data_IF_111934571457
#
_entry.id   IF_111934571457
#
_cell.length_a   1.000
_cell.length_b   1.000
_cell.length_c   1.000
_cell.angle_alpha   90.00
_cell.angle_beta   90.00
_cell.angle_gamma   90.00
#
_symmetry.space_group_name_H-M   'P 1'
#
loop_
_entity.id
_entity.type
_entity.pdbx_description
1 polymer ?
#
# COMPACT_ATOMS: atom_id res chain seq x y z
N UNK A 1 6.23 10.67 2.92
CA UNK A 1 5.31 9.58 4.20
C UNK A 1 3.77 9.79 4.55
N UNK A 2 3.12 11.24 3.65
CA UNK A 2 1.60 11.28 3.88
C UNK A 2 1.27 10.62 3.69
N UNK A 3 0.77 10.17 1.61
CA UNK A 3 0.20 9.85 0.92
C UNK A 3 0.03 8.60 1.37
N UNK A 4 1.12 7.69 1.64
CA UNK A 4 0.84 6.03 1.60
C UNK A 4 -0.27 6.07 3.26
N UNK A 5 0.12 6.79 3.78
CA UNK A 5 -0.91 7.10 5.40
C UNK A 5 -2.03 7.16 4.98
N UNK A 6 -2.30 8.32 4.16
CA UNK A 6 -3.57 8.63 3.25
C UNK A 6 -4.46 7.63 2.59
N UNK A 7 -3.96 6.89 1.82
CA UNK A 7 -4.66 6.20 0.75
C UNK A 7 -4.96 4.59 1.81
N UNK A 8 -4.21 4.23 2.96
CA UNK A 8 -4.33 3.21 3.79
C UNK A 8 -5.59 3.29 4.50
N UNK A 9 -5.44 4.77 5.19
CA UNK A 9 -6.68 4.77 5.81
C UNK A 9 -8.58 4.94 4.80
N UNK A 10 -8.05 5.21 3.94
CA UNK A 10 -9.23 5.25 2.73
C UNK A 10 -9.72 3.90 2.59
N UNK A 11 -8.52 2.92 2.74
CA UNK A 11 -9.00 1.34 2.25
C UNK A 11 -9.48 0.58 3.39
N UNK A 12 -9.35 1.03 4.71
CA UNK A 12 -9.81 0.47 6.04
C UNK A 12 -11.32 0.94 6.23
N UNK A 13 -11.77 2.16 5.85
CA UNK A 13 -13.38 2.80 6.33
C UNK A 13 -14.29 1.53 5.98
N UNK A 14 -14.36 0.97 4.77
CA UNK A 14 -15.16 0.04 4.04
C UNK A 14 -15.25 -1.02 5.15
N UNK A 15 -14.74 -1.67 5.57
CA UNK A 15 -14.90 -3.37 6.34
C UNK A 15 -14.93 -3.38 8.07
N UNK A 16 -15.99 -1.82 8.52
CA UNK A 16 -16.49 -2.41 9.89
C UNK A 16 -18.14 -2.40 9.65
N UNK A 17 -18.21 -3.58 9.92
CA UNK A 17 -19.67 -3.59 10.65
C UNK A 17 -20.03 -5.21 10.97
N UNK A 18 -20.17 -4.93 12.32
CA UNK A 18 -20.87 -5.97 13.08
C UNK A 18 -20.52 -7.44 13.58
N UNK A 19 -19.85 -7.58 14.14
CA UNK A 19 -19.61 -8.76 15.08
C UNK A 19 -20.71 -9.06 16.12
N UNK A 20 -22.05 -9.31 16.19
CA UNK A 20 -22.75 -9.97 17.36
C UNK A 20 -22.46 -10.68 18.04
N UNK A 21 -22.33 -10.68 19.48
CA UNK A 21 -22.25 -11.05 20.61
C UNK A 21 -22.96 -12.64 21.25
N UNK A 22 -22.46 -13.75 21.60
CA UNK A 22 -22.61 -14.66 22.44
C UNK A 22 -22.13 -14.98 23.32
N UNK A 23 -22.55 -14.55 24.52
CA UNK A 23 -21.32 -14.74 25.66
C UNK A 23 -21.78 -16.11 26.18
N UNK A 24 -20.53 -16.49 26.73
CA UNK A 24 -20.80 -17.51 27.97
C UNK A 24 -19.75 -17.30 28.55
N UNK A 25 -19.62 -17.24 29.92
CA UNK A 25 -19.11 -16.72 30.85
C UNK A 25 -18.01 -17.97 31.76
N UNK A 26 -16.80 -17.72 32.13
CA UNK A 26 -16.05 -18.53 32.85
C UNK A 26 -15.19 -17.45 34.02
N UNK A 27 -14.96 -18.15 34.94
CA UNK A 27 -14.46 -17.24 35.91
C UNK A 27 -13.00 -16.55 35.80
N UNK A 28 -12.64 -15.16 36.16
CA UNK A 28 -11.13 -14.66 36.08
C UNK A 28 -10.22 -15.23 37.23
N UNK A 29 -9.05 -15.47 37.07
CA UNK A 29 -8.12 -15.27 37.82
C UNK A 29 -7.81 -14.11 38.95
N UNK A 30 -7.80 -13.75 40.43
CA UNK A 30 -7.35 -13.03 40.95
C UNK A 30 -5.77 -12.33 41.03
N UNK A 31 -5.81 -11.16 41.23
CA UNK A 31 -4.01 -10.47 41.00
C UNK A 31 -4.20 -11.08 42.24
N UNK A 32 -2.81 -10.87 42.66
CA UNK A 32 -1.84 -10.96 44.30
C UNK A 32 -1.37 -9.07 43.79
N UNK A 33 -0.90 -9.02 45.00
CA UNK A 33 -0.78 -7.29 45.18
C UNK A 33 0.68 -7.48 45.13
N UNK A 34 1.65 -6.79 44.24
CA UNK A 34 2.17 -6.41 44.46
C UNK A 34 3.03 -4.70 45.09
N UNK A 35 4.21 -4.89 46.00
CA UNK A 35 4.26 -3.90 46.54
C UNK A 35 4.63 -1.92 46.29
N UNK A 36 4.40 -1.74 46.35
CA UNK A 36 4.79 0.36 46.44
C UNK A 36 6.43 0.33 46.62
N UNK A 37 7.02 0.83 45.94
CA UNK A 37 8.00 1.89 46.61
C UNK A 37 8.15 3.37 46.33
N UNK A 38 8.38 4.14 46.78
CA UNK A 38 7.49 5.40 46.68
C UNK A 38 9.46 6.23 46.86
N UNK A 39 9.56 7.29 46.12
CA UNK A 39 10.23 8.39 46.33
C UNK A 39 11.77 8.63 45.20
N UNK A 40 11.68 10.43 44.98
CA UNK A 40 11.00 11.29 45.39
C UNK A 40 10.68 12.33 44.24
N UNK A 41 10.38 12.94 44.06
CA UNK A 41 10.06 14.54 43.36
C UNK A 41 11.48 15.16 43.57
N UNK A 42 11.89 16.22 42.41
CA UNK A 42 12.85 17.56 42.24
C UNK A 42 12.63 18.24 40.85
N UNK A 43 12.03 19.28 41.37
CA UNK A 43 12.36 20.72 40.63
C UNK A 43 12.19 21.18 39.58
N UNK A 44 11.28 21.72 39.03
CA UNK A 44 11.03 22.69 38.06
C UNK A 44 11.69 23.46 37.13
N UNK A 45 11.78 23.70 35.99
CA UNK A 45 12.53 25.17 35.59
C UNK A 45 11.93 25.46 34.37
N UNK A 46 11.41 26.65 34.66
CA UNK A 46 10.77 27.25 33.43
C UNK A 46 11.23 27.77 32.22
N UNK A 47 10.48 27.62 30.96
CA UNK A 47 11.22 28.10 29.80
C UNK A 47 11.18 29.49 29.45
N UNK A 48 11.93 30.11 28.95
CA UNK A 48 12.43 31.45 28.52
C UNK A 48 11.69 31.81 27.60
N UNK A 49 11.11 33.33 27.21
CA UNK A 49 10.06 33.83 26.44
C UNK A 49 10.84 34.43 24.87
N UNK A 50 10.04 34.24 24.19
CA UNK A 50 9.66 34.92 22.94
C UNK A 50 9.94 36.00 22.44
N UNK A 51 10.57 36.90 21.70
CA UNK A 51 10.73 37.85 21.78
C UNK A 51 9.93 38.18 19.86
N UNK A 52 9.23 39.22 20.24
CA UNK A 52 8.20 39.73 19.52
C UNK A 52 8.56 40.64 18.39
N UNK A 53 8.60 40.08 17.09
CA UNK A 53 8.69 41.00 16.14
C UNK A 53 7.31 41.88 15.11
N UNK A 54 7.80 42.99 15.35
CA UNK A 54 6.68 44.01 14.83
C UNK A 54 6.32 43.78 13.36
N UNK A 55 5.26 44.28 13.46
CA UNK A 55 4.69 44.06 11.74
C UNK A 55 4.92 45.28 11.56
N UNK A 56 5.32 46.74 10.41
CA UNK A 56 5.59 47.37 9.51
C UNK A 56 4.71 46.90 8.32
N UNK A 57 3.34 47.20 8.45
CA UNK A 57 2.09 47.73 6.96
C UNK A 57 2.93 48.54 6.36
N UNK A 58 3.07 48.34 4.74
CA UNK A 58 3.40 49.12 3.52
C UNK A 58 2.31 48.68 2.87
N UNK A 59 1.49 49.82 2.72
CA UNK A 59 0.37 50.18 1.42
C UNK A 59 0.99 50.60 0.23
N UNK A 60 1.10 49.66 -0.79
CA UNK A 60 1.00 50.07 -2.17
C UNK A 60 0.03 51.28 -2.98
N UNK A 61 0.23 52.07 -3.98
CA UNK A 61 -0.92 52.78 -4.61
C UNK A 61 -1.56 52.59 -5.29
N UNK A 62 -2.62 52.78 -5.84
CA UNK A 62 -3.45 52.88 -6.94
C UNK A 62 -3.24 52.77 -8.15
N UNK A 63 -3.46 52.05 -8.78
CA UNK A 63 -3.14 51.69 -10.54
C UNK A 63 -3.99 51.97 -11.05
N UNK A 64 -4.55 52.21 -12.45
CA UNK A 64 -5.74 52.58 -13.62
C UNK A 64 -6.59 51.76 -13.63
N UNK A 65 -7.84 52.14 -14.34
CA UNK A 65 -8.62 51.35 -14.81
C UNK A 65 -7.81 50.95 -16.28
N UNK A 66 -8.11 49.68 -16.17
CA UNK A 66 -8.03 48.98 -17.96
C UNK A 66 -9.38 48.45 -18.44
N UNK A 67 -9.87 48.18 -19.56
CA UNK A 67 -11.04 47.80 -20.39
C UNK A 67 -11.31 46.53 -19.92
N UNK A 68 -12.52 46.54 -20.16
CA UNK A 68 -13.51 45.42 -20.19
C UNK A 68 -13.18 44.54 -21.37
N UNK A 69 -12.32 43.56 -21.93
CA UNK A 69 -12.65 42.43 -22.42
C UNK A 69 -13.44 41.68 -22.19
N UNK A 70 -14.43 41.45 -23.23
CA UNK A 70 -15.20 40.22 -23.75
C UNK A 70 -14.97 38.79 -22.94
N UNK A 71 -16.12 38.21 -22.53
CA UNK A 71 -16.38 36.69 -22.01
C UNK A 71 -15.70 36.16 -22.84
N UNK A 72 -14.85 35.26 -22.72
CA UNK A 72 -14.08 34.40 -23.50
C UNK A 72 -15.09 33.24 -22.83
N UNK A 73 -15.81 32.47 -24.00
CA UNK A 73 -16.88 31.00 -23.31
C UNK A 73 -16.31 30.01 -23.38
N UNK A 74 -16.50 29.89 -21.87
CA UNK A 74 -15.62 28.66 -21.34
C UNK A 74 -15.44 27.48 -21.67
N UNK A 75 -14.27 27.28 -21.84
CA UNK A 75 -13.81 25.77 -22.20
C UNK A 75 -15.05 25.22 -21.68
N UNK A 76 -15.30 23.51 -21.54
CA UNK A 76 -15.77 22.98 -20.77
C UNK A 76 -14.83 22.53 -20.37
N UNK A 77 -15.35 22.36 -18.51
CA UNK A 77 -14.32 21.68 -17.41
C UNK A 77 -14.00 20.55 -17.71
N UNK A 78 -12.35 19.99 -17.86
CA UNK A 78 -12.81 18.75 -17.84
C UNK A 78 -13.63 17.40 -17.50
N UNK A 79 -14.20 17.08 -17.89
CA UNK A 79 -14.94 15.91 -17.28
C UNK A 79 -14.58 14.77 -16.68
N UNK A 80 -14.51 15.12 -15.07
CA UNK A 80 -13.92 14.02 -14.73
C UNK A 80 -14.33 12.75 -14.98
N UNK A 81 -13.72 11.68 -15.57
CA UNK A 81 -13.85 10.39 -15.60
C UNK A 81 -14.12 9.87 -14.66
N UNK A 82 -15.09 8.46 -14.84
CA UNK A 82 -15.22 7.74 -13.55
C UNK A 82 -13.93 6.81 -13.92
N UNK A 83 -13.79 6.33 -12.13
CA UNK A 83 -12.73 5.37 -12.32
C UNK A 83 -12.93 4.44 -12.98
N UNK A 84 -11.74 3.65 -13.89
CA UNK A 84 -11.92 2.41 -14.50
C UNK A 84 -12.16 1.45 -13.61
N UNK A 85 -13.13 0.23 -14.41
CA UNK A 85 -13.56 -0.79 -13.47
C UNK A 85 -12.89 -2.05 -13.82
N UNK A 86 -12.87 -2.92 -12.62
CA UNK A 86 -11.71 -4.38 -13.00
C UNK A 86 -12.03 -4.84 -14.16
N UNK A 87 -13.13 -5.00 -14.63
CA UNK A 87 -13.92 -5.09 -16.39
C UNK A 87 -12.82 -4.63 -17.33
N UNK A 88 -12.66 -3.33 -17.18
CA UNK A 88 -12.55 -2.28 -18.10
C UNK A 88 -10.82 -2.60 -18.09
N UNK A 89 -10.47 -2.14 -17.31
CA UNK A 89 -8.50 -2.38 -17.08
C UNK A 89 -8.22 -3.63 -17.72
N UNK A 90 -9.12 -5.01 -17.18
CA UNK A 90 -8.89 -6.65 -17.37
C UNK A 90 -8.69 -6.42 -19.03
N UNK A 91 -10.13 -5.81 -19.87
CA UNK A 91 -10.35 -5.82 -21.23
C UNK A 91 -8.73 -5.51 -21.93
N UNK A 92 -8.08 -4.91 -21.64
CA UNK A 92 -7.00 -4.10 -22.14
C UNK A 92 -5.58 -5.00 -21.88
N UNK A 93 -5.69 -6.01 -20.35
CA UNK A 93 -4.16 -6.02 -20.75
C UNK A 93 -4.11 -7.30 -21.26
N UNK A 94 -2.87 -7.47 -22.01
CA UNK A 94 -2.33 -8.17 -23.23
C UNK A 94 -2.54 -9.52 -22.52
N UNK A 95 -2.70 -10.37 -23.29
CA UNK A 95 -2.83 -11.99 -22.86
C UNK A 95 -1.79 -12.77 -23.36
N UNK A 96 -0.91 -13.71 -22.67
CA UNK A 96 0.30 -14.15 -23.57
C UNK A 96 0.28 -15.87 -22.41
N UNK A 97 1.28 -16.98 -22.79
CA UNK A 97 1.33 -17.83 -22.03
C UNK A 97 2.52 -17.56 -21.13
N UNK A 98 2.48 -17.92 -19.80
CA UNK A 98 3.75 -17.93 -19.05
C UNK A 98 4.86 -18.38 -19.58
N UNK A 99 6.02 -17.84 -19.15
CA UNK A 99 7.50 -18.35 -19.44
C UNK A 99 8.00 -18.45 -18.27
N UNK A 100 8.15 -19.61 -17.54
CA UNK A 100 9.02 -19.46 -15.93
C UNK A 100 10.57 -20.36 -16.20
N UNK A 101 10.54 -20.33 -17.67
CA UNK A 101 12.35 -20.72 -17.88
C UNK A 101 13.31 -19.96 -17.47
N UNK A 102 14.04 -20.17 -16.99
CA UNK A 102 15.43 -19.77 -16.09
C UNK A 102 14.96 -18.41 -15.04
N UNK A 103 13.75 -18.32 -14.56
CA UNK A 103 13.61 -17.88 -13.16
C UNK A 103 14.56 -18.41 -11.88
N UNK A 104 14.91 -17.35 -11.33
CA UNK A 104 15.29 -17.41 -10.22
C UNK A 104 15.10 -16.25 -9.06
N UNK A 105 14.39 -16.44 -7.78
CA UNK A 105 14.03 -14.88 -7.07
C UNK A 105 15.41 -13.72 -6.92
N UNK A 106 16.96 -14.57 -6.91
CA UNK A 106 18.06 -13.69 -6.77
C UNK A 106 18.37 -12.75 -8.03
N UNK A 107 17.18 -12.89 -8.84
CA UNK A 107 17.70 -11.77 -10.39
C UNK A 107 16.32 -10.94 -9.91
N UNK A 108 16.03 -10.82 -9.02
CA UNK A 108 15.25 -10.03 -7.99
C UNK A 108 15.68 -9.12 -7.14
N UNK A 109 16.14 -7.98 -7.09
CA UNK A 109 17.09 -7.56 -5.90
C UNK A 109 16.08 -6.92 -4.66
N UNK A 110 15.77 -7.52 -3.93
CA UNK A 110 14.59 -7.23 -2.76
C UNK A 110 15.36 -6.42 -1.91
N UNK A 111 14.31 -5.66 -0.65
CA UNK A 111 14.98 -4.90 0.52
C UNK A 111 16.30 -4.28 0.33
N UNK A 112 16.02 -3.10 -0.73
CA UNK A 112 17.22 -2.52 -0.71
C UNK A 112 16.35 -1.06 0.34
N UNK A 113 17.72 -0.65 0.73
CA UNK A 113 17.85 0.96 1.37
C UNK A 113 17.94 1.71 0.20
N UNK A 114 17.16 2.65 -0.51
CA UNK A 114 17.15 3.44 -1.48
C UNK A 114 17.31 4.61 -1.28
N UNK A 115 16.86 5.04 -0.38
CA UNK A 115 17.27 6.77 -0.02
C UNK A 115 17.85 6.92 1.14
N UNK A 116 19.03 5.64 1.72
CA UNK A 116 19.84 5.75 2.43
C UNK A 116 19.92 5.77 3.98
N UNK A 117 18.09 6.12 4.50
CA UNK A 117 17.56 6.39 5.91
C UNK A 117 17.93 5.23 6.98
N UNK A 118 18.96 4.29 6.58
CA UNK A 118 18.63 2.73 7.29
C UNK A 118 17.79 1.81 7.68
N UNK A 119 16.61 2.25 6.58
CA UNK A 119 15.74 1.30 6.29
C UNK A 119 15.04 0.74 5.10
N UNK A 120 15.40 -0.60 5.01
CA UNK A 120 15.40 -1.17 3.58
C UNK A 120 13.52 -1.13 3.86
N UNK A 121 12.83 -1.64 2.48
CA UNK A 121 11.76 -1.45 1.70
C UNK A 121 10.74 -1.90 2.58
N UNK A 122 11.00 -3.78 2.88
CA UNK A 122 11.13 -4.17 4.22
C UNK A 122 10.26 -3.47 5.09
N UNK A 123 10.98 -2.55 5.78
CA UNK A 123 10.57 -2.21 7.29
C UNK A 123 9.72 -0.76 7.21
N UNK A 124 10.24 -0.22 5.70
CA UNK A 124 9.24 1.28 4.99
C UNK A 124 7.58 0.69 4.73
N UNK A 125 7.34 -0.48 4.43
CA UNK A 125 6.04 -0.73 4.25
C UNK A 125 5.67 -1.01 5.34
N UNK A 126 6.30 -2.19 6.32
CA UNK A 126 5.92 -2.17 8.02
C UNK A 126 5.42 -0.48 8.79
N UNK A 127 6.48 0.78 8.68
CA UNK A 127 6.29 1.57 9.09
C UNK A 127 4.79 2.34 8.21
N UNK A 128 4.81 2.12 7.06
CA UNK A 128 3.72 2.90 6.89
C UNK A 128 2.17 2.29 6.76
N UNK A 129 2.28 0.94 6.87
CA UNK A 129 1.53 0.33 7.25
C UNK A 129 0.58 -0.06 8.25
N UNK A 130 1.83 0.55 9.29
CA UNK A 130 1.51 0.19 10.78
C UNK A 130 -0.20 1.16 10.87
N UNK A 131 -1.23 0.84 11.80
CA UNK A 131 -2.29 1.27 12.46
C UNK A 131 -2.25 1.73 13.24
N UNK A 132 -1.15 1.04 14.56
CA UNK A 132 -0.29 2.39 15.47
C UNK A 132 0.88 2.17 15.22
N UNK A 133 1.85 3.10 15.10
CA UNK A 133 2.87 3.45 14.77
C UNK A 133 4.04 2.82 15.52
N UNK A 134 5.04 1.67 15.15
CA UNK A 134 5.98 1.30 15.56
C UNK A 134 6.96 2.15 16.69
N UNK A 135 7.89 2.29 17.52
CA UNK A 135 8.86 2.70 17.30
C UNK A 135 9.88 2.12 16.64
N UNK A 136 10.46 3.37 15.96
CA UNK A 136 11.93 2.71 15.06
C UNK A 136 13.23 3.42 15.58
N UNK A 137 14.20 2.34 15.71
CA UNK A 137 15.66 2.65 16.22
C UNK A 137 16.37 3.17 15.25
N UNK A 138 17.56 3.85 15.44
CA UNK A 138 18.61 4.43 14.40
C UNK A 138 19.01 3.07 13.69
N UNK A 139 18.79 2.01 13.67
CA UNK A 139 19.18 0.67 12.96
C UNK A 139 17.74 0.33 12.62
N UNK A 140 16.89 1.00 12.12
CA UNK A 140 15.41 0.47 11.34
C UNK A 140 15.11 -0.65 12.39
N UNK A 141 15.45 -1.20 13.35
CA UNK A 141 14.62 -2.23 13.98
C UNK A 141 13.54 -1.81 14.88
N UNK A 142 12.17 -2.44 14.20
CA UNK A 142 10.64 -2.03 15.27
C UNK A 142 10.31 -3.06 16.23
N UNK A 143 9.85 -1.83 16.94
CA UNK A 143 9.44 -2.22 18.32
C UNK A 143 7.83 -1.75 18.43
N UNK A 144 6.92 -2.47 19.18
CA UNK A 144 5.36 -2.46 19.05
C UNK A 144 5.02 -2.12 18.12
N UNK A 145 3.69 -1.70 18.12
CA UNK A 145 2.97 -1.06 16.62
C UNK A 145 1.79 -1.94 16.77
N UNK A 146 1.13 -1.83 15.41
CA UNK A 146 -0.24 -2.85 15.25
C UNK A 146 -0.40 -2.67 13.85
N UNK A 147 -0.57 -3.91 13.32
CA UNK A 147 -0.81 -4.05 11.58
C UNK A 147 -2.13 -4.97 11.40
N UNK A 148 -2.88 -4.84 10.47
CA UNK A 148 -3.91 -5.53 10.71
C UNK A 148 -3.55 -6.20 8.81
N UNK A 149 -3.55 -7.67 8.60
CA UNK A 149 -3.56 -8.53 7.48
C UNK A 149 -4.31 -8.36 6.55
N UNK A 150 -4.57 -7.58 5.16
CA UNK A 150 -5.23 -7.72 4.76
C UNK A 150 -6.13 -9.03 4.03
N UNK A 151 -4.94 -10.24 3.88
CA UNK A 151 -5.51 -11.19 3.25
C UNK A 151 -6.46 -12.11 4.27
N UNK A 152 -6.48 -11.83 5.21
CA UNK A 152 -7.13 -13.05 6.59
C UNK A 152 -7.88 -11.84 7.75
N UNK A 153 -7.41 -10.78 8.02
CA UNK A 153 -8.60 -10.24 8.74
C UNK A 153 -7.19 -9.60 10.32
N UNK A 154 -6.45 -10.81 10.06
CA UNK A 154 -6.02 -11.37 11.80
C UNK A 154 -4.78 -9.52 11.85
N UNK A 155 -4.69 -9.39 13.21
CA UNK A 155 -4.32 -8.24 13.62
C UNK A 155 -2.91 -8.92 14.68
N UNK A 156 -1.81 -7.95 14.15
CA UNK A 156 -0.26 -8.59 14.57
C UNK A 156 -0.22 -7.37 15.39
N UNK A 157 1.00 -7.44 16.81
CA UNK A 157 1.49 -6.60 17.32
C UNK A 157 2.83 -6.81 17.56
N UNK A 158 3.34 -7.75 16.54
CA UNK A 158 4.53 -8.29 16.01
C UNK A 158 5.13 -8.35 14.76
N UNK A 159 5.88 -7.07 14.29
CA UNK A 159 6.39 -7.36 12.91
C UNK A 159 7.05 -8.57 12.07
N UNK A 160 7.58 -9.11 13.00
CA UNK A 160 8.20 -10.73 13.01
C UNK A 160 7.01 -11.65 12.40
N UNK A 161 5.99 -11.47 12.67
CA UNK A 161 4.63 -12.29 12.41
C UNK A 161 4.15 -11.75 11.23
N UNK A 162 4.96 -11.08 10.29
CA UNK A 162 4.48 -10.28 9.06
C UNK A 162 5.01 -10.42 8.10
N UNK A 163 5.03 -11.04 7.07
CA UNK A 163 5.71 -10.94 5.34
C UNK A 163 5.18 -9.81 4.81
N UNK A 164 6.19 -8.91 4.18
CA UNK A 164 5.82 -7.94 2.89
C UNK A 164 5.97 -8.63 1.65
N UNK A 165 4.28 -8.92 1.67
CA UNK A 165 3.95 -9.68 0.03
C UNK A 165 4.37 -8.61 -1.04
N UNK A 166 4.42 -9.28 -2.63
CA UNK A 166 4.61 -8.63 -3.49
C UNK A 166 3.18 -9.11 -3.74
N UNK A 167 1.66 -8.49 -3.99
CA UNK A 167 0.90 -8.58 -4.24
C UNK A 167 0.91 -9.32 -5.90
N UNK A 168 1.09 -9.14 -7.11
CA UNK A 168 2.26 -9.96 -7.99
C UNK A 168 3.25 -10.30 -7.35
N UNK A 169 3.10 -11.81 -7.81
CA UNK A 169 4.44 -12.46 -7.48
C UNK A 169 5.69 -12.22 -7.67
N UNK A 170 7.20 -12.45 -7.38
CA UNK A 170 8.09 -12.20 -8.21
C UNK A 170 8.40 -13.15 -9.35
N UNK A 171 8.09 -14.72 -9.00
CA UNK A 171 7.76 -15.35 -10.38
C UNK A 171 6.77 -15.08 -11.47
N UNK A 172 5.53 -14.88 -10.75
CA UNK A 172 4.60 -14.37 -11.55
C UNK A 172 5.07 -13.53 -12.66
N UNK A 173 5.75 -12.26 -11.79
CA UNK A 173 5.90 -11.13 -12.70
C UNK A 173 6.90 -11.32 -13.96
N UNK A 174 8.00 -12.50 -13.83
CA UNK A 174 8.69 -13.07 -14.74
C UNK A 174 8.10 -13.37 -15.77
N UNK A 175 7.20 -14.54 -15.17
CA UNK A 175 6.20 -15.66 -16.45
C UNK A 175 5.39 -14.78 -17.17
N UNK A 176 4.92 -13.46 -16.61
CA UNK A 176 4.24 -12.14 -16.94
C UNK A 176 4.71 -11.40 -17.84
N UNK A 177 6.36 -11.92 -18.20
CA UNK A 177 7.48 -10.42 -18.89
C UNK A 177 8.37 -9.85 -18.45
N UNK A 178 8.72 -10.19 -17.14
CA UNK A 178 9.99 -9.49 -16.64
C UNK A 178 11.08 -10.23 -17.05
N UNK A 179 10.78 -11.39 -16.97
CA UNK A 179 12.46 -12.35 -17.96
C UNK A 179 13.23 -11.42 -19.34
N UNK A 180 12.04 -10.53 -19.65
CA UNK A 180 12.91 -9.38 -21.01
C UNK A 180 13.34 -8.72 -19.91
N UNK A 181 13.15 -8.29 -18.90
CA UNK A 181 13.42 -6.49 -18.40
C UNK A 181 14.85 -6.71 -17.90
N UNK A 182 15.74 -5.65 -17.55
CA UNK A 182 16.95 -5.07 -17.23
C UNK A 182 16.72 -5.49 -15.54
N UNK A 183 18.25 -6.16 -15.14
CA UNK A 183 18.31 -6.25 -13.93
C UNK A 183 17.87 -5.14 -12.88
N UNK A 184 17.67 -3.84 -13.32
CA UNK A 184 17.52 -2.64 -12.78
C UNK A 184 15.81 -2.23 -12.51
N UNK A 185 15.26 -2.89 -14.03
CA UNK A 185 13.76 -3.10 -13.98
C UNK A 185 13.08 -3.87 -12.66
N UNK A 186 13.87 -4.74 -12.57
CA UNK A 186 13.45 -5.94 -11.95
C UNK A 186 13.69 -5.96 -10.03
N UNK A 187 14.54 -5.04 -10.08
CA UNK A 187 15.08 -4.40 -8.70
C UNK A 187 13.25 -3.47 -9.00
N UNK A 188 13.62 -2.56 -9.47
CA UNK A 188 12.48 -1.20 -9.47
C UNK A 188 11.29 -2.03 -8.70
N UNK A 189 10.52 -2.84 -9.55
CA UNK A 189 9.55 -3.88 -9.32
C UNK A 189 9.31 -4.31 -7.77
N UNK A 190 10.63 -5.58 -7.47
CA UNK A 190 10.73 -5.77 -6.24
C UNK A 190 10.78 -4.99 -4.71
N UNK A 191 10.80 -3.52 -5.25
CA UNK A 191 10.92 -2.87 -4.40
C UNK A 191 10.00 -1.37 -4.48
N UNK A 192 9.09 -1.37 -5.09
CA UNK A 192 8.13 -0.71 -5.38
C UNK A 192 6.96 0.14 -4.21
N UNK A 193 7.95 1.30 -3.99
CA UNK A 193 7.24 2.06 -2.60
C UNK A 193 6.45 3.24 -3.60
N UNK A 194 6.28 3.29 -5.05
CA UNK A 194 5.77 4.33 -5.53
C UNK A 194 4.08 4.04 -5.55
N UNK A 195 3.42 3.10 -5.14
CA UNK A 195 2.45 2.76 -4.89
C UNK A 195 2.16 2.35 -3.50
N UNK A 196 0.98 2.13 -2.45
CA UNK A 196 1.11 1.72 -1.18
C UNK A 196 0.73 0.54 -1.21
N UNK A 197 0.33 -0.68 -2.75
CA UNK A 197 -0.64 -1.75 -2.69
C UNK A 197 0.48 -2.28 -3.77
N UNK A 198 1.60 -1.62 -4.28
CA UNK A 198 2.00 -3.15 -4.74
C UNK A 198 3.54 -4.04 -4.17
N UNK A 199 3.32 -3.47 -2.35
CA UNK A 199 3.97 -4.32 -1.09
C UNK A 199 2.70 -4.20 -0.24
N UNK A 200 3.05 -4.93 0.29
CA UNK A 200 2.02 -5.35 1.31
C UNK A 200 2.57 -6.01 2.58
N UNK A 201 1.78 -5.57 3.92
CA UNK A 201 2.52 -6.19 5.50
C UNK A 201 1.24 -7.43 5.22
N UNK A 202 1.20 -8.44 5.27
CA UNK A 202 0.43 -9.81 5.48
C UNK A 202 0.74 -11.20 6.25
N UNK A 203 -0.44 -11.49 6.95
CA UNK A 203 0.24 -12.69 7.90
C UNK A 203 1.35 -13.49 7.20
N UNK A 204 2.54 -14.20 7.86
CA UNK A 204 3.46 -15.11 7.43
C UNK A 204 2.39 -16.14 6.84
N UNK A 205 1.10 -16.23 7.36
CA UNK A 205 0.70 -17.57 6.85
C UNK A 205 0.12 -18.04 5.44
N UNK A 206 -0.69 -16.52 5.61
CA UNK A 206 -1.15 -16.47 4.35
C UNK A 206 -0.83 -15.81 2.80
N UNK A 207 0.40 -15.17 3.40
CA UNK A 207 1.65 -15.09 2.50
C UNK A 207 2.31 -16.68 1.70
N UNK A 208 2.50 -17.60 2.45
CA UNK A 208 3.28 -18.71 2.32
C UNK A 208 1.93 -19.84 1.47
N UNK A 209 0.76 -19.46 2.37
CA UNK A 209 -0.17 -20.23 1.55
C UNK A 209 -0.06 -19.45 -0.50
N UNK A 210 -0.17 -18.70 -0.42
CA UNK A 210 -0.12 -17.93 -1.56
C UNK A 210 1.12 -18.75 -3.11
N UNK A 211 2.30 -18.05 -1.74
CA UNK A 211 3.29 -18.55 -2.61
C UNK A 211 3.58 -17.86 -4.25
N UNK A 212 3.48 -18.34 -4.78
CA UNK A 212 4.07 -17.61 -6.31
C UNK A 212 2.56 -17.88 -7.15
N UNK A 213 1.08 -18.21 -6.78
CA UNK A 213 0.36 -18.46 -7.25
C UNK A 213 -0.78 -17.23 -8.00
N UNK A 214 -1.02 -17.58 -8.79
CA UNK A 214 -2.29 -16.31 -9.48
C UNK A 214 -3.59 -16.07 -8.40
N UNK A 215 -4.84 -15.73 -9.51
CA UNK A 215 -5.99 -15.62 -9.18
C UNK A 215 -6.83 -16.89 -9.53
N UNK A 216 -6.45 -17.70 -10.26
CA UNK A 216 -6.81 -19.11 -10.83
C UNK A 216 -6.79 -19.64 -9.99
N UNK A 217 -5.29 -19.80 -9.14
CA UNK A 217 -4.74 -20.70 -8.16
C UNK A 217 -5.44 -20.64 -6.89
N UNK A 218 -5.46 -18.97 -6.41
CA UNK A 218 -4.99 -18.53 -5.08
C UNK A 218 -6.06 -17.07 -4.58
N UNK A 219 -6.88 -17.00 -4.08
CA UNK A 219 -7.51 -15.86 -3.70
C UNK A 219 -7.72 -16.06 -1.74
N UNK A 220 -7.23 -14.36 -1.75
CA UNK A 220 -8.05 -14.17 -0.31
C UNK A 220 -8.55 -15.03 0.72
N UNK A 221 -8.09 -15.39 1.85
CA UNK A 221 -9.07 -15.92 2.81
C UNK A 221 -9.98 -15.31 3.22
N UNK A 222 -9.50 -13.87 3.18
CA UNK A 222 -10.67 -12.70 3.70
C UNK A 222 -11.21 -12.42 2.28
N UNK A 223 -13.06 -12.97 2.41
CA UNK A 223 -14.14 -12.14 1.13
C UNK A 223 -14.07 -11.50 0.67
N UNK A 224 -14.56 -10.71 2.06
CA UNK A 224 -14.47 -8.95 1.89
C UNK A 224 -13.00 -8.18 0.89
N UNK A 225 -11.90 -8.97 1.16
CA UNK A 225 -10.84 -8.35 0.23
C UNK A 225 -10.59 -8.69 -1.29
N UNK A 226 -11.42 -9.81 -1.54
CA UNK A 226 -10.74 -9.91 -2.60
C UNK A 226 -11.28 -9.63 -3.45
N UNK A 227 -11.99 -8.88 -3.80
CA UNK A 227 -12.52 -7.76 -5.03
C UNK A 227 -11.82 -6.86 -5.33
N UNK A 228 -10.99 -6.05 -4.01
CA UNK A 228 -9.89 -5.10 -3.57
C UNK A 228 -8.09 -5.95 -4.33
N UNK A 229 -8.10 -7.00 -4.05
CA UNK A 229 -7.07 -8.15 -4.43
C UNK A 229 -6.74 -7.76 -5.49
N UNK A 230 -7.65 -8.72 -6.51
CA UNK A 230 -7.91 -8.75 -7.78
C UNK A 230 -8.24 -7.52 -8.74
N UNK A 231 -8.66 -5.98 -8.38
CA UNK A 231 -8.41 -4.88 -8.95
C UNK A 231 -7.08 -4.35 -8.77
N UNK A 232 -5.99 -4.51 -7.50
CA UNK A 232 -4.71 -4.33 -7.12
C UNK A 232 -3.76 -5.44 -8.33
N UNK A 233 -4.28 -6.22 -7.93
CA UNK A 233 -3.89 -7.38 -9.07
C UNK A 233 -3.52 -6.87 -10.91
N UNK A 234 -4.35 -6.63 -10.97
CA UNK A 234 -4.70 -6.26 -12.13
C UNK A 234 -4.33 -4.61 -12.76
N UNK A 235 -4.39 -3.46 -11.05
CA UNK A 235 -3.41 -2.70 -11.31
C UNK A 235 -2.23 -2.66 -11.48
N UNK A 236 -1.25 -3.68 -10.92
CA UNK A 236 0.07 -3.72 -10.62
C UNK A 236 0.47 -4.55 -12.57
N UNK A 237 0.06 -5.04 -13.02
CA UNK A 237 -0.05 -5.81 -15.00
C UNK A 237 -0.25 -5.05 -14.74
N UNK A 238 -0.84 -4.21 -15.12
CA UNK A 238 -1.22 -2.67 -16.02
C UNK A 238 0.18 -1.63 -15.77
N UNK A 239 0.57 -1.24 -14.69
CA UNK A 239 1.56 0.09 -13.98
C UNK A 239 2.65 -0.61 -14.52
N UNK A 240 3.09 -2.48 -14.74
CA UNK A 240 4.51 -2.64 -15.07
C UNK A 240 4.29 -2.92 -16.52
N UNK A 241 3.29 -3.17 -17.25
CA UNK A 241 3.06 -3.40 -18.71
C UNK A 241 3.58 -5.18 -18.89
N UNK A 242 3.04 -5.90 -17.71
CA UNK A 242 2.78 -7.58 -17.53
C UNK A 242 1.53 -7.81 -17.96
N UNK A 243 1.37 -9.32 -18.77
CA UNK A 243 0.54 -10.44 -19.52
C UNK A 243 -0.04 -10.50 -18.34
N UNK A 244 -1.53 -11.14 -18.51
CA UNK A 244 -2.08 -12.34 -17.77
C UNK A 244 -1.93 -13.66 -19.08
N UNK A 245 -2.36 -14.43 -18.40
CA UNK A 245 -2.80 -15.78 -18.91
C UNK A 245 -4.17 -16.08 -19.17
N UNK A 246 -4.38 -17.18 -20.36
CA UNK A 246 -5.94 -17.23 -20.22
C UNK A 246 -6.29 -17.97 -19.04
N UNK A 247 -6.13 -18.64 -17.53
CA UNK A 247 -6.23 -19.19 -16.65
C UNK A 247 -6.49 -17.75 -15.54
N UNK A 248 -6.13 -17.32 -15.77
CA UNK A 248 -5.72 -16.09 -14.96
C UNK A 248 -6.81 -14.61 -15.12
N UNK A 249 -7.00 -14.86 -16.76
CA UNK A 249 -7.92 -13.96 -17.20
C UNK A 249 -9.23 -14.61 -16.82
N UNK A 250 -9.41 -15.74 -17.25
CA UNK A 250 -10.86 -16.34 -16.82
C UNK A 250 -11.30 -16.31 -15.70
N UNK A 251 -10.08 -16.24 -14.67
CA UNK A 251 -10.67 -16.47 -12.86
C UNK A 251 -10.48 -14.90 -12.79
N UNK A 252 -9.84 -14.36 -12.87
CA UNK A 252 -10.62 -12.59 -12.56
C UNK A 252 -11.74 -12.37 -13.30
N UNK A 253 -12.06 -12.16 -14.09
CA UNK A 253 -13.42 -12.16 -15.20
C UNK A 253 -14.42 -12.45 -14.70
N UNK A 254 -14.01 -13.88 -14.05
CA UNK A 254 -15.65 -14.95 -13.40
C UNK A 254 -15.79 -14.64 -11.73
N UNK A 255 -14.58 -13.76 -11.42
CA UNK A 255 -15.12 -13.53 -10.09
C UNK A 255 -16.24 -12.50 -9.79
N UNK A 256 -17.58 -13.57 -9.06
CA UNK A 256 -18.65 -12.73 -9.15
C UNK A 256 -18.72 -11.60 -8.06
N UNK A 257 -19.24 -10.22 -8.71
CA UNK A 257 -19.80 -9.59 -7.78
C UNK A 257 -18.40 -8.20 -8.14
N UNK A 258 -17.44 -8.87 -8.93
CA UNK A 258 -15.98 -7.77 -8.36
C UNK A 258 -15.51 -6.73 -9.86
N UNK A 259 -16.56 -7.34 -10.60
CA UNK A 259 -16.63 -6.95 -11.83
C UNK A 259 -16.25 -5.28 -11.67
N UNK A 260 -16.98 -4.42 -11.63
CA UNK A 260 -17.42 -3.41 -10.97
C UNK A 260 -16.44 -2.34 -9.78
N UNK A 261 -16.03 -3.03 -9.36
CA UNK A 261 -14.27 -2.43 -8.41
C UNK A 261 -13.53 -1.64 -9.44
N UNK A 262 -13.74 -0.51 -8.78
CA UNK A 262 -12.58 0.42 -9.25
C UNK A 262 -10.91 0.25 -8.91
N UNK A 263 -10.50 0.58 -10.09
CA UNK A 263 -8.70 -0.33 -9.91
C UNK A 263 -7.93 0.92 -9.74
N UNK A 264 -7.17 0.99 -8.68
CA UNK A 264 -5.93 1.81 -8.02
C UNK A 264 -5.40 1.93 -9.25
N UNK A 265 -5.50 2.54 -10.33
CA UNK A 265 -4.62 3.15 -11.12
C UNK A 265 -3.60 4.26 -10.97
N UNK A 266 -2.40 4.09 -11.38
CA UNK A 266 -1.35 4.69 -10.92
C UNK A 266 -0.39 4.81 -12.69
N UNK A 267 0.68 6.27 -12.48
CA UNK A 267 1.68 6.54 -13.85
C UNK A 267 2.49 4.58 -14.05
N UNK A 268 2.53 4.55 -15.10
CA UNK A 268 3.10 3.34 -15.67
C UNK A 268 4.59 3.31 -15.45
N UNK A 269 5.24 2.64 -14.84
CA UNK A 269 6.74 2.81 -14.67
C UNK A 269 7.53 2.08 -16.33
N UNK A 270 7.64 3.35 -16.71
CA UNK A 270 8.39 3.32 -17.91
C UNK A 270 8.72 1.88 -18.97
N UNK A 271 7.69 1.44 -19.80
CA UNK A 271 8.20 0.68 -20.44
C UNK A 271 8.96 1.34 -21.43
N UNK A 272 10.79 1.35 -21.34
CA UNK A 272 11.15 1.46 -22.82
C UNK A 272 10.60 0.52 -23.81
N UNK A 273 9.91 1.11 -24.71
CA UNK A 273 9.68 0.06 -26.07
C UNK A 273 9.88 -1.19 -26.33
N UNK A 274 9.36 -1.92 -25.87
CA UNK A 274 10.01 -3.56 -26.25
C UNK A 274 10.28 -3.42 -27.58
N UNK A 275 11.56 -4.17 -28.25
CA UNK A 275 11.90 -4.47 -29.31
C UNK A 275 11.50 -5.60 -29.97
#
# INVERSE_FOLDING_TARGET
MDARRRLYRLLMVGAAVVALTAGCGGPAPTPSPSTATTRPATASLAPPASPSLSTTSSTPPASPLALLSPPVSGSPAPTSSAPLSLADVLAELRVAPEHRTGYRRTLFRIWIDADKNGCDTRHEVLIAEAIVAPNVSARCALSGGRWTSLYDGLTFTDASKLDIDHVVPLAEAWDSGAYRWTAARRQAFANDLGVAWSLIAVSAASNRSKGDKDPAEWLPPLPSYRCQYLAIWVAIKERWSLAVDAAEKAAIAGATGCQATPVPLATPVGGGALP
#
